data_IF_101659998251
#
_entry.id   IF_101659998251
#
_cell.length_a   1.000
_cell.length_b   1.000
_cell.length_c   1.000
_cell.angle_alpha   90.00
_cell.angle_beta   90.00
_cell.angle_gamma   90.00
#
_symmetry.space_group_name_H-M   'P 1'
#
loop_
_entity.id
_entity.type
_entity.pdbx_description
1 polymer ?
#
# COMPACT_ATOMS: atom_id res chain seq x y z
N UNK A 1 -40.08 -56.62 -11.27
CA UNK A 1 -40.54 -55.39 -12.42
C UNK A 1 -38.82 -55.63 -12.71
N UNK A 2 -38.64 -55.43 -13.98
CA UNK A 2 -37.35 -56.07 -14.90
C UNK A 2 -36.88 -54.10 -15.10
N UNK A 3 -35.33 -53.91 -14.14
CA UNK A 3 -34.95 -52.21 -14.49
C UNK A 3 -34.79 -52.27 -15.55
N UNK A 4 -34.04 -53.22 -16.66
CA UNK A 4 -33.83 -52.88 -17.47
C UNK A 4 -34.84 -52.39 -18.82
N UNK A 5 -36.23 -52.72 -18.85
CA UNK A 5 -37.45 -52.26 -19.84
C UNK A 5 -37.93 -50.81 -18.81
N UNK A 6 -37.35 -50.20 -17.80
CA UNK A 6 -37.90 -48.68 -17.80
C UNK A 6 -37.34 -47.66 -19.25
N UNK A 7 -37.99 -46.73 -19.80
CA UNK A 7 -38.24 -46.07 -20.68
C UNK A 7 -36.94 -45.06 -20.63
N UNK A 8 -36.53 -45.06 -19.38
CA UNK A 8 -35.29 -44.21 -19.05
C UNK A 8 -33.96 -44.79 -18.94
N UNK A 9 -34.06 -46.25 -18.98
CA UNK A 9 -33.18 -47.26 -18.88
C UNK A 9 -31.83 -46.90 -20.27
N UNK A 10 -30.86 -46.36 -19.51
CA UNK A 10 -29.50 -45.89 -20.41
C UNK A 10 -29.56 -44.69 -21.05
N UNK A 11 -30.40 -44.00 -20.31
CA UNK A 11 -30.67 -42.69 -20.52
C UNK A 11 -29.82 -41.48 -19.67
N UNK A 12 -29.15 -40.41 -20.24
CA UNK A 12 -28.43 -39.69 -19.58
C UNK A 12 -29.50 -38.74 -19.03
N UNK A 13 -29.88 -39.16 -17.62
CA UNK A 13 -31.43 -37.95 -16.46
C UNK A 13 -31.13 -36.55 -17.28
N UNK A 14 -31.92 -35.72 -17.19
CA UNK A 14 -31.73 -34.13 -17.04
C UNK A 14 -31.08 -33.58 -16.38
N UNK A 15 -31.11 -34.13 -15.06
CA UNK A 15 -31.00 -32.94 -14.40
C UNK A 15 -29.11 -32.92 -14.08
N UNK A 16 -28.78 -33.87 -15.24
CA UNK A 16 -26.70 -34.20 -15.06
C UNK A 16 -26.48 -32.78 -15.92
N UNK A 17 -27.46 -32.63 -16.83
CA UNK A 17 -26.73 -31.77 -17.48
C UNK A 17 -26.60 -30.22 -16.86
N UNK A 18 -27.84 -29.77 -15.91
CA UNK A 18 -27.80 -28.85 -15.37
C UNK A 18 -26.45 -28.84 -13.97
N UNK A 19 -26.57 -30.13 -13.51
CA UNK A 19 -24.95 -30.14 -12.65
C UNK A 19 -24.50 -30.22 -13.36
N UNK A 20 -23.83 -30.33 -14.67
CA UNK A 20 -22.28 -29.95 -15.20
C UNK A 20 -22.42 -28.63 -15.39
N UNK A 21 -23.50 -27.63 -16.04
CA UNK A 21 -23.44 -26.87 -16.21
C UNK A 21 -23.26 -25.71 -15.32
N UNK A 22 -23.75 -25.97 -14.06
CA UNK A 22 -23.40 -25.41 -12.98
C UNK A 22 -21.83 -25.32 -12.49
N UNK A 23 -21.32 -26.84 -12.30
CA UNK A 23 -20.29 -26.83 -12.21
C UNK A 23 -19.14 -26.30 -13.12
N UNK A 24 -19.12 -26.01 -14.30
CA UNK A 24 -18.63 -25.09 -15.28
C UNK A 24 -18.35 -23.83 -15.05
N UNK A 25 -19.75 -23.26 -14.25
CA UNK A 25 -20.02 -21.91 -13.82
C UNK A 25 -18.78 -21.53 -13.23
N UNK A 26 -18.94 -22.23 -11.90
CA UNK A 26 -19.00 -22.53 -10.47
C UNK A 26 -17.25 -22.51 -10.67
N UNK A 27 -16.72 -23.29 -11.80
CA UNK A 27 -15.48 -23.38 -11.83
C UNK A 27 -14.62 -21.87 -12.58
N UNK A 28 -15.57 -21.85 -13.59
CA UNK A 28 -14.85 -20.32 -14.49
C UNK A 28 -15.03 -19.46 -13.59
N UNK A 29 -15.98 -19.63 -12.35
CA UNK A 29 -15.96 -18.06 -11.47
C UNK A 29 -14.62 -17.80 -10.33
N UNK A 30 -14.04 -19.20 -10.09
CA UNK A 30 -13.30 -19.41 -9.11
C UNK A 30 -11.99 -18.88 -9.87
N UNK A 31 -11.82 -19.50 -11.03
CA UNK A 31 -10.61 -19.25 -11.95
C UNK A 31 -10.49 -17.93 -11.93
N UNK A 32 -11.35 -17.36 -12.74
CA UNK A 32 -11.39 -15.45 -12.27
C UNK A 32 -11.35 -14.86 -11.14
N UNK A 33 -11.77 -15.18 -10.60
CA UNK A 33 -11.34 -14.90 -8.43
C UNK A 33 -9.66 -14.90 -8.19
N UNK A 34 -9.69 -16.57 -8.73
CA UNK A 34 -7.99 -16.47 -8.69
C UNK A 34 -7.08 -15.66 -9.62
N UNK A 35 -7.24 -15.40 -10.83
CA UNK A 35 -6.38 -14.78 -11.56
C UNK A 35 -6.95 -12.99 -11.62
N UNK A 36 -7.34 -12.36 -10.77
CA UNK A 36 -7.66 -11.38 -10.04
C UNK A 36 -7.26 -11.22 -8.89
N UNK A 37 -6.91 -11.86 -8.13
CA UNK A 37 -5.69 -11.93 -6.80
C UNK A 37 -4.59 -12.42 -6.92
N UNK A 38 -4.12 -12.99 -8.41
CA UNK A 38 -2.77 -13.52 -8.62
C UNK A 38 -2.12 -11.68 -9.08
N UNK A 39 -2.89 -11.50 -9.88
CA UNK A 39 -2.53 -9.83 -10.55
C UNK A 39 -2.40 -8.66 -9.78
N UNK A 40 -3.62 -8.75 -9.04
CA UNK A 40 -3.13 -8.34 -7.62
C UNK A 40 -2.01 -8.13 -6.56
N UNK A 41 -1.59 -9.31 -6.30
CA UNK A 41 -0.61 -9.91 -5.99
C UNK A 41 0.48 -9.28 -6.03
N UNK A 42 0.76 -9.91 -7.52
CA UNK A 42 2.04 -9.46 -8.83
C UNK A 42 2.31 -7.79 -8.66
N UNK A 43 1.57 -7.04 -8.51
CA UNK A 43 1.66 -5.56 -8.39
C UNK A 43 2.02 -5.42 -6.93
N UNK A 44 1.45 -6.14 -6.05
CA UNK A 44 1.91 -5.94 -5.21
C UNK A 44 3.02 -6.66 -4.58
N UNK A 45 3.75 -7.64 -4.88
CA UNK A 45 4.75 -8.62 -4.88
C UNK A 45 6.56 -7.78 -4.97
N UNK A 46 6.22 -6.70 -5.69
CA UNK A 46 8.08 -5.49 -5.65
C UNK A 46 8.09 -5.13 -4.28
N UNK A 47 7.69 -5.09 -3.26
CA UNK A 47 7.31 -4.46 -2.30
C UNK A 47 8.73 -5.44 -1.79
N UNK A 48 10.00 -4.74 -1.55
CA UNK A 48 10.80 -5.69 -0.81
C UNK A 48 11.16 -4.62 0.56
N UNK A 49 11.55 -5.29 1.85
CA UNK A 49 11.49 -4.48 3.11
C UNK A 49 13.55 -3.86 2.92
N UNK A 50 13.19 -2.76 3.38
CA UNK A 50 14.06 -2.09 3.28
C UNK A 50 15.38 -2.72 4.54
N UNK A 51 16.32 -2.37 3.83
CA UNK A 51 17.54 -2.44 4.78
C UNK A 51 17.48 -2.09 6.04
N UNK A 52 18.22 -2.16 7.21
CA UNK A 52 18.14 -1.62 8.15
C UNK A 52 19.74 -1.07 8.46
N UNK A 53 20.55 -0.92 7.41
CA UNK A 53 21.46 -0.13 7.15
C UNK A 53 21.01 1.17 6.15
N UNK A 54 20.43 1.00 5.08
CA UNK A 54 19.59 1.72 4.27
C UNK A 54 18.78 2.52 5.18
N UNK A 55 17.97 2.40 6.21
CA UNK A 55 16.70 2.93 6.77
C UNK A 55 17.28 3.93 7.73
N UNK A 56 18.32 3.34 8.65
CA UNK A 56 19.39 4.26 9.02
C UNK A 56 20.02 5.15 8.49
N UNK A 57 20.75 5.16 7.66
CA UNK A 57 21.38 6.31 6.88
C UNK A 57 19.90 7.10 6.44
N UNK A 58 19.14 6.66 5.94
CA UNK A 58 17.60 7.88 5.49
C UNK A 58 16.99 7.99 6.75
N UNK A 59 17.51 7.92 7.93
CA UNK A 59 16.86 8.37 9.34
C UNK A 59 18.41 9.94 9.48
N UNK A 60 19.60 9.39 9.35
CA UNK A 60 20.20 10.11 9.51
C UNK A 60 20.25 11.47 8.77
N UNK A 61 19.86 11.13 7.58
CA UNK A 61 19.63 12.02 6.25
C UNK A 61 18.72 13.33 6.38
N UNK A 62 17.38 12.27 7.32
CA UNK A 62 16.51 13.51 7.80
C UNK A 62 16.48 14.26 9.07
N UNK A 63 17.51 13.52 9.74
CA UNK A 63 17.67 14.19 10.59
C UNK A 63 18.43 15.80 10.88
N UNK A 64 19.45 15.18 9.77
CA UNK A 64 20.67 16.58 9.39
C UNK A 64 19.73 17.44 8.32
N UNK A 65 19.03 17.53 7.47
CA UNK A 65 18.03 18.13 7.18
C UNK A 65 17.17 19.18 8.13
N UNK A 66 16.27 18.37 9.35
CA UNK A 66 15.46 18.78 10.25
C UNK A 66 16.43 19.97 10.90
N UNK A 67 18.05 19.56 11.21
CA UNK A 67 18.96 20.14 12.20
C UNK A 67 19.45 21.90 11.26
N UNK A 68 19.69 21.48 9.78
CA UNK A 68 19.58 22.57 8.84
C UNK A 68 18.55 24.25 8.74
N UNK A 69 17.20 22.96 8.86
CA UNK A 69 15.90 23.77 9.16
C UNK A 69 15.66 24.46 10.21
N UNK A 70 15.68 23.60 11.44
CA UNK A 70 15.96 24.26 12.40
C UNK A 70 16.86 25.34 12.68
N UNK A 71 18.38 25.45 12.33
CA UNK A 71 19.09 26.89 12.41
C UNK A 71 19.28 27.31 11.79
N UNK A 72 18.59 27.63 10.43
CA UNK A 72 17.21 28.70 9.94
C UNK A 72 16.56 29.22 10.78
N UNK A 73 15.50 28.34 11.14
CA UNK A 73 14.31 29.05 12.00
C UNK A 73 15.01 29.93 12.91
N UNK A 74 15.73 29.23 14.04
CA UNK A 74 16.80 29.98 14.92
C UNK A 74 17.19 30.96 14.91
N UNK A 75 17.93 31.65 13.64
CA UNK A 75 18.21 32.43 13.62
C UNK A 75 17.23 34.00 13.49
N UNK A 76 16.02 33.31 12.52
CA UNK A 76 14.67 34.43 12.71
C UNK A 76 13.62 34.09 13.79
N UNK A 77 13.65 33.23 14.98
CA UNK A 77 12.96 32.96 15.51
C UNK A 77 13.10 34.19 16.80
N UNK A 78 14.31 34.63 16.87
CA UNK A 78 14.55 35.92 18.27
C UNK A 78 13.80 36.74 17.60
N UNK A 79 13.68 36.82 16.36
CA UNK A 79 12.87 38.34 16.15
C UNK A 79 11.34 38.84 16.49
N UNK A 80 10.72 39.28 17.42
CA UNK A 80 9.98 39.51 17.92
C UNK A 80 8.82 40.11 17.22
N UNK A 81 9.27 40.90 16.47
CA UNK A 81 8.78 42.42 15.21
C UNK A 81 8.42 41.79 13.55
N UNK A 82 8.14 40.90 13.60
CA UNK A 82 7.99 40.38 12.09
C UNK A 82 7.36 41.60 11.36
N UNK A 83 7.43 42.90 10.98
CA UNK A 83 7.51 43.73 10.57
C UNK A 83 6.78 43.63 8.58
N UNK A 84 6.96 42.36 8.10
CA UNK A 84 6.70 42.12 7.06
C UNK A 84 5.82 41.07 6.30
N UNK A 85 4.81 41.06 5.84
CA UNK A 85 4.23 39.74 5.50
C UNK A 85 5.03 38.57 4.96
N UNK A 86 6.23 38.84 4.21
CA UNK A 86 7.26 37.75 3.96
C UNK A 86 8.33 37.58 4.91
N UNK A 87 8.06 38.19 5.81
CA UNK A 87 9.22 37.70 7.31
C UNK A 87 8.11 36.41 7.90
N UNK A 88 6.69 36.64 8.09
CA UNK A 88 5.62 35.94 9.03
C UNK A 88 5.95 34.61 7.49
N UNK A 89 5.48 34.35 6.76
CA UNK A 89 5.83 33.22 5.59
C UNK A 89 6.64 32.32 5.84
N UNK A 90 7.70 33.09 5.70
CA UNK A 90 8.84 32.38 5.73
C UNK A 90 8.67 31.75 7.06
N UNK A 91 8.81 32.47 8.07
CA UNK A 91 8.68 31.42 9.61
C UNK A 91 7.41 30.12 9.47
N UNK A 92 6.42 30.54 9.22
CA UNK A 92 5.27 29.58 8.53
C UNK A 92 6.00 28.81 8.14
N UNK A 93 6.27 28.84 6.98
CA UNK A 93 7.45 27.48 6.33
C UNK A 93 8.31 26.82 6.76
N UNK A 94 9.26 27.68 7.53
CA UNK A 94 10.27 26.56 8.35
C UNK A 94 9.51 25.66 9.38
N UNK A 95 8.47 26.31 9.98
CA UNK A 95 7.48 25.61 10.99
C UNK A 95 7.19 24.28 10.61
N UNK A 96 6.37 24.56 9.17
CA UNK A 96 5.52 23.13 8.41
C UNK A 96 6.68 22.15 8.23
N UNK A 97 7.41 22.80 7.56
CA UNK A 97 8.86 21.95 6.94
C UNK A 97 9.61 20.89 8.04
N UNK A 98 9.43 21.55 9.17
CA UNK A 98 9.85 20.95 10.42
C UNK A 98 9.01 19.88 10.47
N UNK A 99 7.85 20.30 10.83
CA UNK A 99 7.10 19.19 11.54
C UNK A 99 6.84 18.43 10.37
N UNK A 100 6.99 18.19 9.00
CA UNK A 100 7.01 17.33 8.18
C UNK A 100 8.08 15.75 8.48
N UNK A 101 9.30 16.81 8.40
CA UNK A 101 10.48 16.24 8.85
C UNK A 101 9.98 15.45 10.21
N UNK A 102 9.69 15.84 11.16
CA UNK A 102 9.00 15.06 12.45
C UNK A 102 8.46 13.95 11.78
N UNK A 103 7.45 14.08 11.80
CA UNK A 103 6.55 13.33 10.88
C UNK A 103 7.09 11.95 10.72
N UNK A 104 7.60 12.49 9.08
CA UNK A 104 8.83 11.19 8.41
C UNK A 104 9.44 10.72 9.62
N UNK A 105 10.47 11.33 10.32
CA UNK A 105 11.42 10.96 11.14
C UNK A 105 10.69 9.46 11.86
N UNK A 106 9.22 10.48 12.72
CA UNK A 106 8.48 9.21 13.54
C UNK A 106 7.95 8.00 12.41
N UNK A 107 7.58 8.20 10.85
CA UNK A 107 6.97 6.99 10.24
C UNK A 107 8.32 6.31 10.43
N UNK A 108 9.75 6.51 10.02
CA UNK A 108 10.62 5.86 9.74
C UNK A 108 11.05 4.88 10.87
N UNK A 109 11.12 5.56 11.75
CA UNK A 109 11.37 4.74 12.91
C UNK A 109 10.35 3.72 13.68
N UNK A 110 9.46 3.88 13.42
CA UNK A 110 8.54 2.77 14.04
C UNK A 110 7.82 1.34 13.85
N UNK A 111 8.63 1.68 12.42
CA UNK A 111 8.29 0.17 11.94
C UNK A 111 8.95 -0.45 10.52
N UNK A 112 8.98 -1.46 10.02
CA UNK A 112 9.18 -2.40 8.94
C UNK A 112 8.70 -1.24 7.33
N UNK A 113 9.64 -1.06 6.78
CA UNK A 113 9.45 -0.22 5.57
C UNK A 113 9.39 -0.65 4.38
N UNK A 114 8.28 -1.18 3.91
CA UNK A 114 8.46 -1.46 2.30
C UNK A 114 8.25 -0.66 1.53
N UNK A 115 9.22 -1.20 0.29
CA UNK A 115 9.92 -0.26 -0.72
C UNK A 115 9.53 -1.07 -1.95
N UNK A 116 8.38 -0.48 -3.06
CA UNK A 116 7.94 -1.21 -4.30
C UNK A 116 8.87 -0.70 -5.12
N UNK A 117 9.52 -1.81 -6.01
CA UNK A 117 10.48 -1.12 -6.69
C UNK A 117 9.62 -1.24 -7.85
N UNK A 118 9.43 0.15 -8.37
CA UNK A 118 8.55 0.13 -9.55
C UNK A 118 10.03 -0.07 -10.86
#
# INVERSE_FOLDING_TARGET
MRYVEKPEYGKVPEYLREVKSDIEKEKQFIEQMLEKSKAASETEQKSRVMDESEKEELLDALKLKWQDVNEKYQKISHIVNHDTIGKKLRKEQYEAEMDELEAAIRKLSKGTVLISDD
#
